data_IF_234302987658
#
_entry.id   IF_234302987658
#
_cell.length_a   1.000
_cell.length_b   1.000
_cell.length_c   1.000
_cell.angle_alpha   90.00
_cell.angle_beta   90.00
_cell.angle_gamma   90.00
#
_symmetry.space_group_name_H-M   'P 1'
#
loop_
_entity.id
_entity.type
_entity.pdbx_description
1 polymer ?
#
# COMPACT_ATOMS: atom_id res chain seq x y z
N UNK A 1 -19.51 12.17 24.36
CA UNK A 1 -19.56 13.06 23.06
C UNK A 1 -17.90 13.71 23.32
N UNK A 2 -17.64 14.03 24.91
CA UNK A 2 -16.15 14.43 25.10
C UNK A 2 -14.64 13.50 24.70
N UNK A 3 -15.01 12.30 24.92
CA UNK A 3 -13.47 11.66 24.18
C UNK A 3 -13.32 11.84 22.46
N UNK A 4 -13.99 11.91 22.09
CA UNK A 4 -13.53 11.99 20.28
C UNK A 4 -13.37 13.71 20.25
N UNK A 5 -13.76 14.28 21.30
CA UNK A 5 -13.07 15.97 21.17
C UNK A 5 -12.06 16.20 21.33
N UNK A 6 -11.18 15.13 22.80
CA UNK A 6 -10.30 14.72 23.27
C UNK A 6 -8.92 14.53 22.17
N UNK A 7 -9.52 13.25 21.53
CA UNK A 7 -8.85 12.54 20.34
C UNK A 7 -8.71 13.35 19.51
N UNK A 8 -9.45 13.90 18.52
CA UNK A 8 -9.17 15.08 17.50
C UNK A 8 -8.11 16.18 18.28
N UNK A 9 -8.16 16.84 19.22
CA UNK A 9 -7.58 17.77 19.93
C UNK A 9 -6.33 17.82 19.89
N UNK A 10 -5.77 16.10 21.00
CA UNK A 10 -4.59 15.28 20.38
C UNK A 10 -4.26 15.18 19.27
N UNK A 11 -5.16 14.42 18.05
CA UNK A 11 -4.18 14.83 16.91
C UNK A 11 -4.12 15.90 15.98
N UNK A 12 -4.26 17.22 16.34
CA UNK A 12 -4.74 18.54 15.75
C UNK A 12 -3.09 18.26 14.87
N UNK A 13 -1.86 17.96 15.26
CA UNK A 13 -0.98 18.28 14.58
C UNK A 13 -0.64 17.54 12.92
N UNK A 14 -1.18 16.37 13.54
CA UNK A 14 -1.56 15.69 12.20
C UNK A 14 -2.45 15.97 11.40
N UNK A 15 -3.61 16.46 11.58
CA UNK A 15 -4.65 16.96 10.81
C UNK A 15 -4.72 17.92 10.00
N UNK A 16 -3.93 18.78 10.33
CA UNK A 16 -3.29 20.43 9.87
C UNK A 16 -2.05 20.01 9.40
N UNK A 17 -1.48 18.93 8.81
CA UNK A 17 -0.37 19.28 8.61
C UNK A 17 -0.53 19.31 6.43
N UNK A 18 -1.83 18.89 6.27
CA UNK A 18 -2.53 19.60 5.06
C UNK A 18 -2.17 20.96 4.97
N UNK A 19 -2.16 22.02 5.83
CA UNK A 19 -2.24 23.27 5.48
C UNK A 19 -0.17 23.50 5.07
N UNK A 20 0.61 22.45 5.72
CA UNK A 20 1.76 22.64 5.16
C UNK A 20 2.33 22.13 3.82
N UNK A 21 1.44 20.82 3.46
CA UNK A 21 1.31 20.09 2.19
C UNK A 21 -0.27 20.14 2.07
N UNK A 22 -0.32 20.45 0.56
CA UNK A 22 -1.24 20.63 0.43
C UNK A 22 -1.73 19.76 -0.58
N UNK A 23 -1.05 19.06 -1.22
CA UNK A 23 -0.95 17.21 -2.05
C UNK A 23 -1.20 16.14 -0.69
N UNK A 24 -1.19 16.40 0.61
CA UNK A 24 -1.80 15.51 1.20
C UNK A 24 -3.37 15.47 1.68
N UNK A 25 -4.12 14.13 1.12
CA UNK A 25 -5.37 13.93 1.69
C UNK A 25 -6.01 14.42 3.00
N UNK A 26 -6.81 15.18 3.32
CA UNK A 26 -7.59 15.34 4.25
C UNK A 26 -8.10 14.10 5.07
N UNK A 27 -8.40 13.21 4.23
CA UNK A 27 -9.42 11.52 4.90
C UNK A 27 -7.94 10.40 4.66
N UNK A 28 -8.15 9.20 5.25
CA UNK A 28 -7.57 8.33 5.02
C UNK A 28 -7.77 6.82 4.85
N UNK A 29 -8.41 7.68 3.26
CA UNK A 29 -9.56 6.20 2.59
C UNK A 29 -8.07 5.65 2.03
N UNK A 30 -7.40 5.66 1.84
CA UNK A 30 -5.75 5.56 0.85
C UNK A 30 -5.33 3.71 2.22
N UNK A 31 -5.02 4.57 2.95
CA UNK A 31 -4.59 3.69 4.11
C UNK A 31 -5.93 2.43 4.83
N UNK A 32 -7.13 3.19 4.67
CA UNK A 32 -8.49 1.96 5.41
C UNK A 32 -8.54 0.77 3.97
N UNK A 33 -8.37 1.06 2.56
CA UNK A 33 -8.47 0.50 1.97
C UNK A 33 -7.37 -0.31 1.51
N UNK A 34 -6.01 -0.21 1.53
CA UNK A 34 -4.59 -1.32 2.51
C UNK A 34 -5.50 -1.97 3.35
N UNK A 35 -5.65 -1.45 4.40
CA UNK A 35 -6.05 -2.52 5.89
C UNK A 35 -7.66 -3.23 5.34
N UNK A 36 -8.45 -2.67 4.58
CA UNK A 36 -9.18 -3.52 4.30
C UNK A 36 -9.08 -4.97 3.42
N UNK A 37 -7.98 -4.19 2.32
CA UNK A 37 -7.33 -5.98 1.82
C UNK A 37 -6.74 -6.87 2.81
N UNK A 38 -6.14 -6.85 3.86
CA UNK A 38 -5.64 -7.81 4.70
C UNK A 38 -7.08 -8.28 5.51
N UNK A 39 -8.04 -7.43 5.64
CA UNK A 39 -9.19 -8.46 6.46
C UNK A 39 -9.86 -9.07 5.42
N UNK A 40 -9.89 -8.76 4.25
CA UNK A 40 -10.89 -9.77 3.51
C UNK A 40 -9.98 -10.70 3.03
N UNK A 41 -8.46 -10.96 3.34
CA UNK A 41 -8.05 -12.12 2.80
C UNK A 41 -7.84 -13.10 4.07
N UNK A 42 -8.01 -12.40 5.47
CA UNK A 42 -8.40 -13.01 6.48
C UNK A 42 -9.38 -13.65 6.09
N UNK A 43 -10.74 -12.75 5.99
CA UNK A 43 -11.80 -13.56 5.90
C UNK A 43 -11.99 -14.42 5.01
N UNK A 44 -12.11 -14.63 3.88
CA UNK A 44 -11.56 -15.70 2.96
C UNK A 44 -10.68 -17.20 3.11
N UNK A 45 -9.40 -16.79 3.91
CA UNK A 45 -8.42 -17.48 3.89
C UNK A 45 -8.24 -18.02 5.56
N UNK A 46 -9.10 -17.35 6.05
CA UNK A 46 -9.08 -17.28 7.91
C UNK A 46 -7.60 -17.18 8.31
N UNK A 47 -6.96 -18.33 9.30
CA UNK A 47 -6.16 -17.73 10.27
C UNK A 47 -4.91 -19.01 9.35
N UNK A 48 -3.46 -18.19 9.48
CA UNK A 48 -2.16 -19.05 9.10
C UNK A 48 -2.03 -19.73 10.30
N UNK A 49 -1.42 -20.88 10.09
CA UNK A 49 -1.27 -22.02 11.54
C UNK A 49 0.24 -22.14 11.50
N UNK A 50 0.99 -21.80 11.14
CA UNK A 50 2.75 -21.48 11.12
C UNK A 50 3.37 -19.88 10.94
N UNK A 51 4.62 -19.55 11.80
CA UNK A 51 4.63 -18.16 11.60
C UNK A 51 5.24 -18.26 10.00
N UNK A 52 5.60 -19.04 9.67
CA UNK A 52 6.24 -19.34 7.85
C UNK A 52 4.44 -18.95 6.67
N UNK A 53 3.52 -19.75 7.06
CA UNK A 53 2.47 -19.32 6.37
C UNK A 53 1.91 -17.64 7.13
N UNK A 54 2.10 -17.42 8.15
CA UNK A 54 1.61 -15.94 8.19
C UNK A 54 2.42 -14.62 7.05
N UNK A 55 4.02 -15.03 7.17
CA UNK A 55 4.85 -14.45 6.19
C UNK A 55 4.89 -14.64 5.25
N UNK A 56 4.56 -15.81 4.34
CA UNK A 56 4.31 -16.07 2.94
C UNK A 56 2.76 -15.00 2.92
N UNK A 57 1.75 -15.05 3.29
CA UNK A 57 0.79 -14.57 3.08
C UNK A 57 0.63 -13.11 3.23
N UNK A 58 1.74 -12.48 4.07
CA UNK A 58 2.06 -11.21 3.72
C UNK A 58 2.92 -10.22 2.67
N UNK A 59 3.79 -11.57 2.23
CA UNK A 59 5.10 -11.03 1.46
C UNK A 59 3.77 -11.16 -0.11
N UNK A 60 2.85 -12.40 -0.05
CA UNK A 60 2.04 -12.35 -1.41
C UNK A 60 1.23 -11.25 -0.97
N UNK A 61 0.18 -10.44 0.08
CA UNK A 61 0.13 -9.43 -0.54
C UNK A 61 0.77 -8.26 -0.41
N UNK A 62 1.98 -8.07 0.06
CA UNK A 62 2.51 -7.11 -0.35
C UNK A 62 2.99 -7.25 -1.95
N UNK A 63 3.42 -8.14 -2.42
CA UNK A 63 3.37 -8.17 -3.73
C UNK A 63 2.40 -7.79 -4.59
N UNK A 64 1.13 -8.21 -4.43
CA UNK A 64 -0.02 -7.94 -4.67
C UNK A 64 -0.53 -6.32 -4.82
N UNK A 65 -0.88 -5.81 -3.81
CA UNK A 65 -0.62 -4.83 -3.40
C UNK A 65 -0.09 -3.67 -4.01
N UNK A 66 1.20 -3.88 -4.37
CA UNK A 66 2.82 -3.15 -4.48
C UNK A 66 1.90 -2.99 -6.11
N UNK A 67 2.27 -4.13 -7.13
CA UNK A 67 1.91 -4.48 -8.24
C UNK A 67 0.49 -3.75 -8.51
N UNK A 68 -0.42 -3.85 -8.35
CA UNK A 68 -1.72 -3.69 -7.98
C UNK A 68 -1.56 -1.60 -8.00
N UNK A 69 -0.87 -1.25 -7.32
CA UNK A 69 -0.65 -0.01 -7.02
C UNK A 69 0.44 0.93 -8.45
N UNK A 70 1.05 0.20 -9.08
CA UNK A 70 2.07 0.61 -9.95
C UNK A 70 1.39 -0.28 -11.76
N UNK A 71 0.24 -0.74 -11.52
CA UNK A 71 -0.75 -0.85 -12.63
C UNK A 71 0.16 -2.00 -13.34
N UNK A 72 0.39 -3.09 -12.18
CA UNK A 72 0.95 -4.45 -12.96
C UNK A 72 0.46 -5.24 -12.85
N UNK A 73 -0.05 -5.83 -13.51
CA UNK A 73 -0.36 -7.68 -13.54
C UNK A 73 0.25 -8.25 -12.59
N UNK A 74 -0.30 -8.36 -11.45
CA UNK A 74 0.40 -9.84 -10.52
C UNK A 74 0.73 -10.60 -10.48
N UNK A 75 -0.27 -11.61 -11.95
CA UNK A 75 -0.11 -12.92 -12.01
C UNK A 75 0.93 -13.35 -13.06
N UNK A 76 1.64 -12.06 -13.85
CA UNK A 76 2.45 -12.13 -15.34
C UNK A 76 3.58 -11.72 -13.82
N UNK A 77 4.01 -11.05 -12.55
CA UNK A 77 5.06 -10.53 -12.03
C UNK A 77 5.17 -12.08 -11.55
N UNK A 78 4.50 -12.86 -10.39
CA UNK A 78 4.74 -13.71 -10.26
C UNK A 78 4.73 -14.36 -11.10
N UNK A 79 5.14 -14.86 -12.01
CA UNK A 79 5.04 -16.26 -12.99
C UNK A 79 6.10 -15.76 -13.27
N UNK A 80 6.55 -14.84 -13.44
CA UNK A 80 8.25 -14.25 -13.76
C UNK A 80 9.41 -14.59 -13.10
N UNK A 81 8.96 -14.83 -11.92
CA UNK A 81 9.92 -14.30 -11.02
C UNK A 81 9.77 -15.95 -10.26
N UNK A 82 8.99 -17.15 -10.86
CA UNK A 82 8.56 -18.63 -10.41
C UNK A 82 9.88 -18.93 -11.64
N UNK A 83 9.11 -18.78 -12.45
CA UNK A 83 9.80 -18.82 -14.06
C UNK A 83 11.31 -18.79 -14.11
N UNK A 84 11.93 -18.18 -13.14
CA UNK A 84 13.09 -17.28 -13.26
C UNK A 84 13.73 -16.69 -14.75
N UNK A 85 12.83 -15.70 -15.13
CA UNK A 85 12.43 -15.61 -16.77
C UNK A 85 13.15 -14.38 -16.38
N UNK A 86 12.78 -13.41 -15.13
CA UNK A 86 13.33 -11.95 -14.95
C UNK A 86 13.20 -11.08 -16.33
N UNK A 87 12.34 -11.12 -17.08
CA UNK A 87 12.77 -10.48 -17.89
C UNK A 87 11.61 -9.22 -17.70
N UNK A 88 10.32 -9.02 -16.32
CA UNK A 88 9.64 -7.95 -15.92
C UNK A 88 10.97 -7.33 -14.80
N UNK A 89 10.82 -5.40 -15.13
CA UNK A 89 11.40 -5.02 -13.70
C UNK A 89 11.01 -5.05 -12.35
N UNK A 90 12.00 -5.33 -10.95
CA UNK A 90 11.68 -5.06 -10.18
C UNK A 90 10.71 -4.24 -9.86
N UNK A 91 9.41 -4.46 -8.73
CA UNK A 91 8.28 -3.57 -7.97
C UNK A 91 9.47 -2.15 -7.62
N UNK A 92 10.44 -2.50 -7.05
CA UNK A 92 11.60 -2.02 -6.69
C UNK A 92 11.52 -0.35 -7.22
N UNK A 93 12.19 -0.96 -8.43
CA UNK A 93 12.83 -0.25 -9.47
C UNK A 93 11.70 0.53 -10.33
N UNK A 94 10.23 -0.07 -10.61
CA UNK A 94 9.20 0.52 -11.41
C UNK A 94 8.46 2.07 -10.23
N UNK A 95 8.59 1.20 -8.67
CA UNK A 95 8.18 2.29 -7.48
C UNK A 95 8.95 3.70 -7.91
N UNK A 96 10.63 3.93 -8.10
CA UNK A 96 11.10 4.68 -7.94
C UNK A 96 10.64 5.00 -9.47
N UNK A 97 10.65 4.73 -10.74
CA UNK A 97 10.11 5.39 -11.71
C UNK A 97 8.91 6.03 -11.64
N UNK A 98 7.95 5.81 -10.96
CA UNK A 98 6.47 6.09 -10.64
C UNK A 98 6.72 7.91 -10.23
N UNK A 99 7.67 7.15 -8.67
CA UNK A 99 8.16 8.19 -7.95
C UNK A 99 8.43 9.70 -8.93
N UNK A 100 9.21 9.33 -9.78
CA UNK A 100 9.77 10.34 -10.58
C UNK A 100 8.86 11.14 -11.98
N UNK A 101 8.16 10.39 -12.34
CA UNK A 101 7.08 10.38 -13.38
C UNK A 101 5.97 11.28 -12.51
N UNK A 102 5.73 11.01 -11.02
CA UNK A 102 4.70 12.32 -10.27
C UNK A 102 5.25 13.62 -10.04
N UNK A 103 6.96 13.31 -9.89
CA UNK A 103 7.14 14.59 -9.71
C UNK A 103 7.98 15.59 -10.49
N UNK A 104 7.58 15.02 -11.59
CA UNK A 104 7.94 15.78 -13.35
C UNK A 104 6.72 16.53 -13.79
N UNK A 105 5.27 15.85 -13.36
CA UNK A 105 4.02 16.15 -13.44
C UNK A 105 3.66 17.11 -12.80
N UNK A 106 3.95 17.30 -11.64
CA UNK A 106 3.42 18.37 -10.49
C UNK A 106 4.98 19.46 -10.86
N UNK A 107 5.76 19.53 -11.62
CA UNK A 107 6.70 20.58 -11.86
C UNK A 107 6.67 21.25 -12.92
N UNK A 108 5.45 21.09 -13.62
CA UNK A 108 4.68 21.88 -14.41
C UNK A 108 3.58 23.23 -14.58
#
# INVERSE_FOLDING_TARGET
MDDRIAKTKANKTYLLLVLKYPQLPLHNNDAELGARAQVRKRDVSLHTMTEDGTKANDIFMTIVQTAKKLGVSAYDYIYDRVSKNYCMPSLSVLIEAKKIAEINNNAG
#
